data_IF_608522594664
#
_entry.id   IF_608522594664
#
_cell.length_a   1.000
_cell.length_b   1.000
_cell.length_c   1.000
_cell.angle_alpha   90.00
_cell.angle_beta   90.00
_cell.angle_gamma   90.00
#
_symmetry.space_group_name_H-M   'P 1'
#
loop_
_entity.id
_entity.type
_entity.pdbx_description
1 polymer ?
#
# COMPACT_ATOMS: atom_id res chain seq x y z
N UNK A 1 8.55 25.96 -38.43
CA UNK A 1 8.93 25.39 -36.61
C UNK A 1 8.49 26.64 -35.76
N UNK A 2 7.46 26.39 -35.21
CA UNK A 2 6.76 26.93 -34.41
C UNK A 2 7.01 26.41 -32.89
N UNK A 3 7.60 26.26 -31.88
CA UNK A 3 7.88 25.79 -30.48
C UNK A 3 6.79 25.46 -29.88
N UNK A 4 6.44 23.93 -29.68
CA UNK A 4 5.56 23.79 -28.35
C UNK A 4 5.70 24.68 -27.23
N UNK A 5 4.99 25.16 -26.80
CA UNK A 5 4.53 26.54 -25.30
C UNK A 5 3.92 25.37 -24.92
N UNK A 6 4.76 24.04 -23.58
CA UNK A 6 4.73 23.49 -22.71
C UNK A 6 3.62 24.25 -22.09
N UNK A 7 2.09 24.28 -21.81
CA UNK A 7 1.10 24.41 -21.38
C UNK A 7 1.50 23.50 -19.74
N UNK A 8 1.84 24.48 -18.93
CA UNK A 8 1.95 23.68 -17.41
C UNK A 8 0.29 23.86 -16.79
N UNK A 9 -0.38 22.78 -16.59
CA UNK A 9 -1.15 22.56 -16.21
C UNK A 9 -1.40 22.53 -14.60
N UNK A 10 -2.42 23.74 -14.36
CA UNK A 10 -2.99 24.09 -13.26
C UNK A 10 -2.46 23.26 -12.49
N UNK A 11 -2.57 22.80 -10.75
CA UNK A 11 -3.23 21.25 -10.27
C UNK A 11 -4.02 21.00 -10.30
N UNK A 12 -4.21 19.98 -10.81
CA UNK A 12 -5.16 18.82 -10.94
C UNK A 12 -6.28 18.44 -9.56
N UNK A 13 -7.34 18.78 -9.90
CA UNK A 13 -8.52 18.37 -8.52
C UNK A 13 -8.19 17.06 -8.67
N UNK A 14 -7.91 16.41 -7.96
CA UNK A 14 -7.60 15.01 -7.81
C UNK A 14 -9.42 14.65 -7.10
N UNK A 15 -9.92 13.17 -7.93
CA UNK A 15 -11.05 12.70 -7.21
C UNK A 15 -10.00 10.75 -6.81
N UNK A 16 -11.67 10.50 -5.80
CA UNK A 16 -11.28 9.21 -5.65
C UNK A 16 -12.88 8.12 -5.42
N UNK A 17 -13.28 7.33 -6.42
CA UNK A 17 -13.46 6.55 -6.47
C UNK A 17 -13.79 5.12 -6.39
N UNK A 18 -14.53 4.50 -6.08
CA UNK A 18 -14.17 2.95 -6.17
C UNK A 18 -14.68 2.74 -7.48
N UNK A 19 -14.01 2.08 -8.13
CA UNK A 19 -14.25 1.36 -9.78
C UNK A 19 -15.36 0.26 -9.39
N UNK A 20 -16.61 1.09 -10.33
CA UNK A 20 -17.64 0.50 -11.04
C UNK A 20 -17.65 -0.49 -12.21
N UNK A 21 -17.11 -0.35 -13.16
CA UNK A 21 -16.83 -0.73 -14.45
C UNK A 21 -15.64 -1.33 -14.89
N UNK A 22 -15.53 -2.33 -15.48
CA UNK A 22 -14.31 -3.09 -16.43
C UNK A 22 -13.30 -1.91 -16.45
N UNK A 23 -13.54 -1.17 -17.36
CA UNK A 23 -12.97 0.05 -17.68
C UNK A 23 -11.98 0.78 -17.04
N UNK A 24 -12.61 1.34 -16.02
CA UNK A 24 -11.93 1.56 -14.21
C UNK A 24 -11.01 0.75 -14.33
N UNK A 25 -11.76 -0.52 -13.98
CA UNK A 25 -10.67 -1.94 -13.32
C UNK A 25 -9.02 -1.50 -13.85
N UNK A 26 -9.81 -2.01 -15.26
CA UNK A 26 -8.73 -1.54 -16.51
C UNK A 26 -7.59 -0.78 -16.77
N UNK A 27 -8.30 0.48 -16.04
CA UNK A 27 -7.10 1.63 -15.99
C UNK A 27 -6.29 1.62 -14.92
N UNK A 28 -6.69 1.02 -13.86
CA UNK A 28 -6.36 0.58 -12.61
C UNK A 28 -4.98 -0.20 -13.07
N UNK A 29 -5.40 -1.55 -13.49
CA UNK A 29 -4.39 -2.39 -13.88
C UNK A 29 -3.53 -2.09 -14.93
N UNK A 30 -3.64 -1.39 -15.99
CA UNK A 30 -2.76 -0.44 -16.57
C UNK A 30 -1.63 0.42 -15.62
N UNK A 31 -2.21 1.40 -14.87
CA UNK A 31 -1.03 1.73 -14.13
C UNK A 31 -0.50 1.20 -13.09
N UNK A 32 -0.65 0.31 -12.73
CA UNK A 32 -0.09 -0.78 -11.86
C UNK A 32 0.75 -1.73 -12.72
N UNK A 33 0.60 -2.25 -13.90
CA UNK A 33 1.70 -2.23 -14.89
C UNK A 33 3.05 -1.64 -14.90
N UNK A 34 2.84 -0.12 -15.72
CA UNK A 34 3.41 0.38 -16.09
C UNK A 34 4.28 1.06 -14.93
N UNK A 35 3.98 0.99 -13.46
CA UNK A 35 4.88 1.59 -12.13
C UNK A 35 5.43 -0.07 -11.68
N UNK A 36 4.79 -1.20 -11.66
CA UNK A 36 5.63 -2.87 -11.16
C UNK A 36 6.23 -2.99 -11.91
N UNK A 37 6.10 -2.68 -13.48
CA UNK A 37 6.50 -4.19 -14.21
C UNK A 37 7.68 -2.77 -15.18
N UNK A 38 7.35 -1.75 -15.99
CA UNK A 38 8.15 -0.74 -16.37
C UNK A 38 8.72 -0.23 -15.52
N UNK A 39 8.28 0.61 -14.85
CA UNK A 39 9.73 1.20 -13.78
C UNK A 39 10.28 0.35 -12.82
N UNK A 40 9.93 -0.14 -12.00
CA UNK A 40 10.03 -1.02 -10.74
C UNK A 40 10.99 -2.42 -11.16
N UNK A 41 10.69 -3.45 -12.55
CA UNK A 41 11.22 -4.33 -12.83
C UNK A 41 10.59 -5.33 -12.32
N UNK A 42 9.36 -5.33 -11.54
CA UNK A 42 8.49 -6.49 -10.97
C UNK A 42 8.73 -7.41 -12.19
N UNK A 43 8.61 -8.63 -11.71
CA UNK A 43 8.19 -9.94 -12.64
C UNK A 43 6.67 -10.75 -12.73
N UNK A 44 6.22 -9.72 -13.28
CA UNK A 44 4.33 -9.80 -13.25
C UNK A 44 4.14 -11.30 -13.89
N UNK A 45 3.07 -12.35 -13.53
CA UNK A 45 2.45 -13.25 -14.18
C UNK A 45 1.68 -12.56 -14.62
N UNK A 46 1.11 -12.08 -15.43
CA UNK A 46 -0.51 -11.75 -16.01
C UNK A 46 -0.92 -12.54 -17.11
N UNK A 47 -2.53 -13.03 -17.06
CA UNK A 47 -3.03 -13.19 -18.36
C UNK A 47 -2.75 -12.10 -19.67
N UNK A 48 -2.74 -10.47 -18.92
CA UNK A 48 -3.73 -9.57 -20.27
C UNK A 48 -2.19 -9.05 -20.37
N UNK A 49 -1.59 -8.91 -21.49
CA UNK A 49 -0.66 -8.07 -21.67
C UNK A 49 -0.81 -6.89 -21.00
N UNK A 50 0.17 -5.64 -20.92
CA UNK A 50 0.22 -4.50 -20.47
C UNK A 50 -0.43 -4.46 -19.22
N UNK A 51 -0.97 -5.17 -18.36
CA UNK A 51 -1.92 -5.01 -17.46
C UNK A 51 -1.52 -5.93 -15.85
N UNK A 52 -1.14 -5.56 -15.37
CA UNK A 52 -0.98 -6.18 -13.87
C UNK A 52 -2.64 -6.94 -13.46
N UNK A 53 -2.56 -8.30 -13.83
CA UNK A 53 -3.81 -8.77 -13.36
C UNK A 53 -3.44 -10.15 -12.96
N UNK A 54 -4.29 -10.17 -11.40
CA UNK A 54 -4.39 -11.68 -10.40
C UNK A 54 -5.73 -12.19 -10.36
N UNK A 55 -5.63 -13.49 -9.97
CA UNK A 55 -6.91 -13.64 -9.23
C UNK A 55 -7.74 -13.24 -8.13
N UNK A 56 -6.84 -12.04 -7.72
CA UNK A 56 -8.15 -11.37 -6.49
C UNK A 56 -8.52 -9.84 -7.19
N UNK A 57 -8.60 -9.62 -8.38
CA UNK A 57 -9.19 -8.54 -9.12
C UNK A 57 -10.11 -8.68 -9.07
N UNK A 58 -11.38 -10.24 -9.23
CA UNK A 58 -12.93 -9.81 -9.29
C UNK A 58 -12.96 -9.68 -7.92
N UNK A 59 -12.32 -10.26 -6.52
CA UNK A 59 -13.02 -9.95 -5.19
C UNK A 59 -12.92 -9.25 -4.81
N UNK A 60 -12.06 -7.88 -5.10
CA UNK A 60 -11.60 -6.81 -4.73
C UNK A 60 -12.46 -5.84 -4.87
N UNK A 61 -12.74 -4.65 -4.08
CA UNK A 61 -12.48 -3.01 -4.79
C UNK A 61 -11.09 -2.43 -5.19
N UNK A 62 -11.53 -1.79 -6.09
CA UNK A 62 -10.23 -0.97 -6.75
C UNK A 62 -10.29 0.63 -6.47
N UNK A 63 -9.69 1.19 -5.06
CA UNK A 63 -9.57 2.61 -5.02
C UNK A 63 -9.04 2.87 -6.09
N UNK A 64 -9.82 4.22 -6.78
CA UNK A 64 -8.89 5.01 -7.60
C UNK A 64 -8.77 6.05 -7.46
N UNK A 65 -7.76 6.80 -7.73
CA UNK A 65 -7.76 8.39 -7.95
C UNK A 65 -7.28 8.88 -9.47
N UNK A 66 -8.30 9.59 -9.82
CA UNK A 66 -8.73 10.47 -11.05
C UNK A 66 -8.43 11.32 -11.21
N UNK A 67 -7.71 12.18 -12.25
CA UNK A 67 -7.04 13.80 -12.22
C UNK A 67 -8.47 13.88 -13.13
N UNK A 68 -8.94 15.06 -12.33
CA UNK A 68 -10.21 15.80 -12.90
C UNK A 68 -9.93 16.18 -14.39
N UNK A 69 -8.64 16.85 -14.63
CA UNK A 69 -8.30 17.64 -15.71
C UNK A 69 -8.14 16.56 -16.67
N UNK A 70 -7.80 15.92 -16.79
CA UNK A 70 -7.26 14.36 -17.70
C UNK A 70 -8.12 13.36 -17.89
N UNK A 71 -8.59 12.90 -16.77
CA UNK A 71 -9.69 12.11 -16.59
C UNK A 71 -8.62 10.63 -16.72
N UNK A 72 -7.51 10.77 -16.45
CA UNK A 72 -6.51 9.34 -16.24
C UNK A 72 -6.84 8.76 -14.44
N UNK A 73 -6.82 7.58 -14.62
CA UNK A 73 -6.47 7.25 -13.12
C UNK A 73 -5.09 7.23 -13.21
N UNK A 74 -4.59 7.71 -11.87
CA UNK A 74 -2.82 8.42 -11.47
C UNK A 74 -2.61 7.63 -10.03
N UNK A 75 -3.48 7.23 -9.84
CA UNK A 75 -3.26 6.32 -8.06
C UNK A 75 -4.10 5.32 -8.10
N UNK A 76 -3.70 4.39 -7.22
CA UNK A 76 -5.26 3.35 -6.87
C UNK A 76 -4.57 2.39 -5.80
N UNK A 77 -5.48 2.05 -4.93
CA UNK A 77 -5.46 0.51 -4.20
C UNK A 77 -6.36 -0.61 -4.70
N UNK A 78 -5.54 -1.30 -3.98
CA UNK A 78 -6.80 -2.93 -3.93
C UNK A 78 -6.65 -3.09 -2.89
N UNK A 79 -8.56 -3.14 -2.47
CA UNK A 79 -9.15 -3.41 -1.15
C UNK A 79 -9.92 -4.41 -0.94
N UNK A 80 -9.40 -5.82 0.00
CA UNK A 80 -9.94 -6.45 0.00
C UNK A 80 -11.04 -6.87 1.32
N UNK A 81 -12.27 -6.87 1.42
CA UNK A 81 -12.89 -6.81 2.17
C UNK A 81 -12.88 -8.40 3.01
N UNK A 82 -13.41 -8.54 4.18
CA UNK A 82 -13.31 -10.21 5.00
C UNK A 82 -14.17 -10.49 4.22
N UNK A 83 -14.95 -11.99 4.10
CA UNK A 83 -15.65 -12.71 3.71
C UNK A 83 -15.86 -12.27 2.30
N UNK A 84 -15.48 -12.21 1.37
CA UNK A 84 -14.27 -12.28 0.04
C UNK A 84 -14.08 -13.42 -0.22
N UNK A 85 -13.31 -13.56 0.60
CA UNK A 85 -11.99 -14.90 0.01
C UNK A 85 -11.73 -15.75 1.22
N UNK A 86 -10.88 -16.90 1.38
CA UNK A 86 -10.81 -17.73 2.78
C UNK A 86 -9.00 -16.73 2.99
N UNK A 87 -8.65 -16.83 1.61
CA UNK A 87 -7.12 -16.29 1.59
C UNK A 87 -7.23 -14.44 1.20
N UNK A 88 -5.68 -14.39 1.51
CA UNK A 88 -5.56 -13.23 1.61
C UNK A 88 -3.96 -12.74 0.69
N UNK A 89 -3.73 -11.89 0.14
CA UNK A 89 -2.41 -11.86 -0.43
C UNK A 89 -1.44 -12.19 0.03
N UNK A 90 -1.70 -11.18 1.36
CA UNK A 90 -0.60 -11.86 2.54
C UNK A 90 -0.73 -13.11 2.89
N UNK A 91 -1.10 -14.18 3.20
CA UNK A 91 -1.37 -15.46 3.03
C UNK A 91 -0.58 -16.01 2.30
N UNK A 92 0.33 -15.44 1.30
CA UNK A 92 1.15 -16.15 0.54
C UNK A 92 2.55 -15.67 0.96
N UNK A 93 2.63 -14.68 1.53
CA UNK A 93 4.00 -14.65 2.07
C UNK A 93 4.47 -14.57 3.73
N UNK A 94 2.97 -14.87 4.50
CA UNK A 94 3.21 -14.62 5.76
C UNK A 94 2.47 -15.92 6.17
N UNK A 95 2.39 -16.34 7.34
CA UNK A 95 1.50 -17.17 8.43
C UNK A 95 0.48 -16.18 9.04
N UNK A 96 -0.51 -16.18 8.50
CA UNK A 96 -1.56 -15.49 9.11
C UNK A 96 -2.47 -15.71 10.34
N UNK A 97 -2.50 -17.01 10.11
CA UNK A 97 -2.81 -18.24 11.25
C UNK A 97 -3.68 -17.52 12.94
N UNK A 98 -2.15 -17.35 13.44
CA UNK A 98 -2.10 -16.42 14.54
C UNK A 98 -2.44 -14.95 15.34
N UNK A 99 -3.00 -14.78 14.04
CA UNK A 99 -3.77 -13.62 14.25
C UNK A 99 -5.33 -13.73 14.91
N UNK A 100 -6.09 -12.43 15.84
CA UNK A 100 -7.07 -12.85 16.55
C UNK A 100 -8.29 -12.77 15.08
N UNK A 101 -9.19 -13.98 15.80
CA UNK A 101 -10.08 -13.97 15.03
C UNK A 101 -11.14 -12.30 14.61
N UNK A 102 -11.40 -12.09 15.78
CA UNK A 102 -11.70 -10.63 16.11
C UNK A 102 -11.42 -9.70 14.90
N UNK A 103 -9.38 -9.35 14.75
CA UNK A 103 -8.99 -8.90 13.90
C UNK A 103 -9.29 -9.70 12.43
N UNK A 104 -9.15 -10.38 12.16
CA UNK A 104 -9.02 -10.80 10.70
C UNK A 104 -10.54 -11.15 10.22
N UNK A 105 -11.57 -10.62 11.12
CA UNK A 105 -13.04 -10.65 10.58
C UNK A 105 -13.26 -8.77 10.42
N UNK A 106 -12.95 -7.82 10.84
CA UNK A 106 -12.31 -7.08 10.64
C UNK A 106 -11.47 -5.86 10.27
N UNK A 107 -10.67 -6.86 9.47
CA UNK A 107 -9.38 -6.35 8.87
C UNK A 107 -9.70 -6.43 6.96
N UNK A 108 -9.58 -4.93 6.34
CA UNK A 108 -9.86 -4.70 5.39
C UNK A 108 -7.97 -5.29 5.01
N UNK A 109 -7.64 -6.28 3.54
CA UNK A 109 -6.68 -6.39 2.73
C UNK A 109 -6.58 -4.92 2.02
N UNK A 110 -5.20 -4.38 2.05
CA UNK A 110 -4.82 -3.39 1.11
C UNK A 110 -3.57 -3.86 0.54
N UNK A 111 -3.56 -3.23 -0.88
CA UNK A 111 -2.42 -4.20 -1.53
C UNK A 111 -2.42 -3.16 -3.45
N UNK A 112 -1.35 -3.19 -3.87
CA UNK A 112 -0.89 -3.07 -5.24
C UNK A 112 -1.40 -1.77 -5.12
N UNK A 113 -0.63 -0.95 -4.28
CA UNK A 113 -0.78 0.59 -4.03
C UNK A 113 0.56 1.22 -5.18
N UNK A 114 -0.39 2.26 -5.92
CA UNK A 114 0.91 2.82 -6.69
C UNK A 114 0.46 4.29 -7.05
N UNK A 115 1.12 5.07 -7.63
CA UNK A 115 0.90 6.72 -8.02
C UNK A 115 2.05 6.47 -9.09
N UNK A 116 1.03 7.20 -10.69
CA UNK A 116 1.60 7.84 -11.53
C UNK A 116 2.61 8.52 -11.51
N UNK A 117 4.34 8.17 -12.13
CA UNK A 117 5.25 8.85 -11.88
C UNK A 117 4.91 10.50 -11.85
N UNK A 118 4.44 11.09 -12.87
CA UNK A 118 4.20 12.28 -12.94
C UNK A 118 2.79 13.31 -12.05
N UNK A 119 2.26 12.34 -11.27
CA UNK A 119 1.81 12.48 -10.04
C UNK A 119 1.81 12.23 -8.82
N UNK A 120 3.21 11.88 -8.56
CA UNK A 120 3.81 12.11 -7.18
C UNK A 120 3.80 13.14 -6.20
N UNK A 121 2.88 13.42 -5.83
CA UNK A 121 2.73 14.66 -4.84
C UNK A 121 1.84 14.40 -3.58
N UNK A 122 1.91 15.45 -2.93
CA UNK A 122 1.32 15.18 -1.39
C UNK A 122 -0.05 15.28 -1.35
N UNK A 123 -0.49 15.86 -2.62
CA UNK A 123 -1.95 15.99 -3.11
C UNK A 123 -3.04 15.02 -3.60
N UNK A 124 -2.21 13.97 -4.25
CA UNK A 124 -2.53 12.07 -4.70
C UNK A 124 -2.26 11.50 -3.75
N UNK A 125 -1.51 11.30 -2.78
CA UNK A 125 -1.30 10.95 -1.73
C UNK A 125 -2.24 10.96 -0.55
N UNK A 126 -2.54 12.34 -0.07
CA UNK A 126 -3.60 12.88 0.59
C UNK A 126 -4.95 12.68 -0.04
N UNK A 127 -5.45 12.46 -1.39
CA UNK A 127 -6.42 12.00 -1.73
C UNK A 127 -6.71 10.31 -1.74
N UNK A 128 -5.53 9.56 -2.45
CA UNK A 128 -5.92 8.18 -1.89
C UNK A 128 -5.67 7.48 -0.16
N UNK A 129 -4.89 8.41 0.50
CA UNK A 129 -5.47 8.35 1.85
C UNK A 129 -6.74 8.45 2.98
N UNK A 130 -7.56 9.45 1.83
CA UNK A 130 -8.98 9.91 2.60
C UNK A 130 -9.76 8.84 2.14
N UNK A 131 -9.35 8.51 0.87
CA UNK A 131 -10.09 7.66 -0.12
C UNK A 131 -9.92 6.26 0.86
N UNK A 132 -9.34 5.91 1.25
CA UNK A 132 -9.07 4.50 1.98
C UNK A 132 -9.71 4.85 3.07
N UNK A 133 -9.59 6.06 4.09
CA UNK A 133 -10.16 6.10 5.13
C UNK A 133 -11.71 6.18 4.90
N UNK A 134 -12.28 6.76 4.12
CA UNK A 134 -13.88 6.89 4.08
C UNK A 134 -14.03 5.65 3.86
N UNK A 135 -13.61 4.82 2.84
CA UNK A 135 -13.52 3.45 2.74
C UNK A 135 -14.33 2.36 4.01
N UNK A 136 -13.07 2.51 4.53
CA UNK A 136 -13.25 1.59 6.12
C UNK A 136 -13.93 1.86 6.39
N UNK A 137 -14.22 3.29 7.31
CA UNK A 137 -15.69 4.12 7.85
C UNK A 137 -16.75 3.68 7.47
N UNK A 138 -16.90 3.56 5.56
CA UNK A 138 -18.46 3.29 5.36
C UNK A 138 -18.63 2.42 5.42
N UNK A 139 -17.84 0.75 5.44
CA UNK A 139 -17.96 0.11 5.25
C UNK A 139 -18.04 -0.80 6.60
N UNK A 140 -17.30 0.47 7.87
CA UNK A 140 -17.86 -0.53 9.00
C UNK A 140 -16.39 -0.89 9.85
N UNK A 141 -14.85 -1.36 8.95
CA UNK A 141 -13.85 -2.11 9.29
C UNK A 141 -12.83 -1.09 10.16
N UNK A 142 -12.42 -1.79 10.83
CA UNK A 142 -11.65 -1.35 12.15
C UNK A 142 -9.91 -1.33 11.81
N UNK A 143 -9.87 -2.47 10.83
CA UNK A 143 -8.11 -2.62 10.46
C UNK A 143 -8.35 -2.84 9.14
N UNK A 144 -7.19 -2.16 8.80
CA UNK A 144 -6.49 -1.92 7.40
C UNK A 144 -4.99 -2.64 7.69
N UNK A 145 -4.75 -3.56 6.80
CA UNK A 145 -3.54 -4.55 6.88
C UNK A 145 -3.27 -4.84 5.62
N UNK A 146 -2.03 -5.27 5.23
CA UNK A 146 -0.97 -5.92 3.77
C UNK A 146 0.20 -5.54 3.72
N UNK A 147 0.48 -5.91 2.53
CA UNK A 147 2.40 -6.11 2.50
C UNK A 147 2.75 -4.55 2.34
N UNK A 148 4.18 -3.59 3.14
CA UNK A 148 4.08 -2.99 2.67
C UNK A 148 5.76 -3.33 2.25
N UNK A 149 6.17 -2.92 0.93
CA UNK A 149 7.41 -3.49 0.44
C UNK A 149 8.49 -2.04 0.47
N UNK A 150 9.66 -2.88 0.85
CA UNK A 150 10.72 -1.72 0.91
C UNK A 150 11.80 -2.80 -0.25
N UNK A 151 12.26 -1.27 -0.91
CA UNK A 151 13.34 -2.39 -2.27
C UNK A 151 14.42 -2.50 -1.80
N UNK A 152 15.05 -4.09 -2.09
CA UNK A 152 16.52 -4.48 -1.95
C UNK A 152 17.23 -3.49 -2.66
N UNK A 153 17.19 -2.87 -4.00
CA UNK A 153 18.00 -2.35 -4.92
C UNK A 153 19.16 -1.59 -4.39
N UNK A 154 19.40 -1.06 -2.80
CA UNK A 154 20.33 -0.65 -2.68
C UNK A 154 20.91 -1.53 -1.40
N UNK A 155 21.32 -2.74 -1.74
CA UNK A 155 21.98 -3.78 -0.58
C UNK A 155 21.07 -4.35 0.26
N UNK A 156 20.04 -3.64 0.60
CA UNK A 156 18.95 -4.19 1.66
C UNK A 156 19.16 -3.45 2.78
N UNK A 157 19.99 -1.98 2.44
CA UNK A 157 20.10 -1.31 3.50
C UNK A 157 19.11 -0.56 3.79
N UNK A 158 18.17 -0.23 2.96
CA UNK A 158 16.66 0.46 3.36
C UNK A 158 15.70 -0.60 4.39
N UNK A 159 15.57 -1.66 4.10
CA UNK A 159 15.10 -2.98 4.45
C UNK A 159 15.90 -2.85 5.89
N UNK A 160 16.83 -3.01 6.09
CA UNK A 160 17.67 -3.34 7.77
C UNK A 160 17.14 -2.18 8.47
N UNK A 161 17.13 -0.98 8.23
CA UNK A 161 16.79 -0.01 8.75
C UNK A 161 15.08 0.43 9.14
N UNK A 162 14.54 -0.25 7.94
CA UNK A 162 12.96 -0.34 8.07
C UNK A 162 12.64 -1.64 9.41
N UNK A 163 13.36 -2.48 9.00
CA UNK A 163 13.15 -3.62 10.13
C UNK A 163 13.77 -2.99 11.91
N UNK A 164 14.74 -2.29 11.74
CA UNK A 164 14.72 -1.91 13.10
C UNK A 164 14.10 -1.08 13.80
N UNK A 165 13.30 -0.28 13.16
CA UNK A 165 12.13 0.77 12.99
C UNK A 165 11.31 0.16 13.74
N UNK A 166 11.27 -1.13 12.57
CA UNK A 166 9.63 -1.97 13.43
C UNK A 166 9.85 -2.76 14.58
N UNK A 167 11.03 -3.47 14.84
CA UNK A 167 11.48 -4.12 16.37
C UNK A 167 11.85 -3.18 17.22
N UNK A 168 11.70 -1.54 17.12
CA UNK A 168 12.26 -0.47 18.21
C UNK A 168 11.25 0.15 18.54
N UNK A 169 10.32 0.56 17.51
CA UNK A 169 9.16 1.97 17.87
C UNK A 169 7.90 1.51 17.10
N UNK A 170 8.19 0.35 16.32
CA UNK A 170 6.62 0.58 15.69
C UNK A 170 6.09 -1.33 15.42
N UNK A 171 6.54 -2.18 17.15
CA UNK A 171 6.46 -3.55 16.93
C UNK A 171 4.88 -3.83 17.41
N UNK A 172 4.28 -4.54 16.69
CA UNK A 172 3.32 -5.33 17.28
C UNK A 172 3.10 -6.09 18.36
N UNK A 173 1.95 -5.77 19.20
CA UNK A 173 1.69 -6.60 20.03
C UNK A 173 1.66 -8.44 19.72
N UNK A 174 2.59 -9.07 20.94
CA UNK A 174 2.45 -10.17 20.71
C UNK A 174 1.93 -11.33 20.15
N UNK A 175 0.26 -10.89 20.26
CA UNK A 175 -1.02 -11.29 19.80
C UNK A 175 -1.34 -11.53 18.16
N UNK A 176 -0.52 -9.94 17.52
CA UNK A 176 -0.73 -9.77 16.31
C UNK A 176 0.55 -9.96 15.50
N UNK A 177 1.28 -10.62 16.14
CA UNK A 177 2.50 -11.12 15.38
C UNK A 177 2.28 -11.91 13.70
N UNK A 178 2.82 -12.00 13.24
CA UNK A 178 3.30 -12.95 12.22
C UNK A 178 4.37 -13.62 11.78
N UNK A 179 4.31 -14.48 11.03
CA UNK A 179 5.82 -15.47 10.90
C UNK A 179 5.32 -14.97 9.14
N UNK A 180 6.98 -14.70 8.61
CA UNK A 180 6.99 -14.69 6.54
C UNK A 180 7.31 -16.45 6.87
N UNK A 181 6.94 -16.73 5.55
CA UNK A 181 7.14 -18.10 4.50
C UNK A 181 8.26 -17.79 4.25
N UNK A 182 9.03 -17.16 3.38
CA UNK A 182 10.56 -16.72 3.19
C UNK A 182 10.84 -15.76 4.01
N UNK A 183 11.96 -15.86 5.16
CA UNK A 183 12.23 -14.25 5.79
C UNK A 183 13.40 -14.05 5.21
N UNK A 184 13.09 -12.21 4.68
CA UNK A 184 13.92 -11.83 4.11
C UNK A 184 15.18 -11.42 5.72
N UNK A 185 16.61 -11.64 5.18
CA UNK A 185 17.48 -11.30 6.40
C UNK A 185 18.60 -10.01 5.99
N UNK A 186 18.80 -9.45 6.69
CA UNK A 186 20.05 -8.62 6.42
C UNK A 186 21.22 -9.25 5.98
N UNK A 187 22.21 -8.98 5.00
CA UNK A 187 23.58 -9.70 5.22
C UNK A 187 24.22 -8.92 6.29
N UNK A 188 24.27 -7.63 6.79
CA UNK A 188 25.03 -7.32 7.73
C UNK A 188 24.18 -6.87 9.30
N UNK A 189 25.40 -7.08 10.60
CA UNK A 189 24.42 -6.81 11.24
C UNK A 189 23.88 -4.96 11.08
N UNK A 190 22.78 -5.03 11.84
CA UNK A 190 21.82 -3.57 11.93
C UNK A 190 22.44 -3.04 12.80
N UNK A 191 23.13 -1.81 12.32
CA UNK A 191 23.70 -0.70 12.66
C UNK A 191 22.70 0.40 13.50
N UNK A 192 22.88 0.60 14.84
CA UNK A 192 21.90 1.48 15.48
C UNK A 192 22.22 2.40 15.60
N UNK A 193 21.26 3.11 14.25
CA UNK A 193 20.48 4.01 14.62
C UNK A 193 19.20 4.00 13.33
N UNK A 194 17.60 3.72 14.05
CA UNK A 194 17.21 3.92 13.50
C UNK A 194 16.04 5.17 12.49
N UNK A 195 16.32 5.32 11.54
CA UNK A 195 16.11 6.66 10.58
C UNK A 195 15.11 6.36 9.57
N UNK A 196 13.89 7.38 9.65
CA UNK A 196 13.09 7.31 8.78
C UNK A 196 12.90 8.26 7.32
N UNK A 197 14.13 8.51 7.34
CA UNK A 197 14.74 8.85 6.16
C UNK A 197 14.33 7.67 4.98
N UNK A 198 15.12 6.90 5.54
CA UNK A 198 15.14 5.27 4.09
C UNK A 198 14.22 4.86 3.90
N UNK A 199 12.76 5.03 4.98
CA UNK A 199 11.15 4.58 4.69
C UNK A 199 10.57 4.93 3.33
N UNK A 200 10.12 4.25 2.82
CA UNK A 200 9.32 4.35 1.32
C UNK A 200 8.17 5.43 2.17
N UNK A 201 7.96 5.76 1.31
CA UNK A 201 6.68 7.16 1.48
C UNK A 201 5.39 7.10 2.12
N UNK A 202 4.76 5.73 1.38
CA UNK A 202 3.72 5.01 1.80
C UNK A 202 3.57 4.11 3.54
N UNK A 203 4.63 3.50 3.38
CA UNK A 203 5.41 2.95 4.66
C UNK A 203 5.29 3.66 5.58
N UNK A 204 6.03 5.14 5.74
CA UNK A 204 6.14 6.08 6.50
C UNK A 204 5.24 6.59 7.02
N UNK A 205 4.07 6.63 5.49
CA UNK A 205 2.86 7.26 6.03
C UNK A 205 1.91 6.37 6.93
N UNK A 206 2.06 4.80 7.24
CA UNK A 206 1.37 4.04 8.02
C UNK A 206 1.66 4.12 9.54
N UNK A 207 2.89 4.31 9.72
CA UNK A 207 4.06 4.00 10.66
C UNK A 207 3.54 5.29 12.04
N UNK A 208 3.71 6.38 10.58
CA UNK A 208 3.15 7.64 11.33
C UNK A 208 1.76 7.88 11.60
N UNK A 209 0.76 7.30 11.47
CA UNK A 209 -0.64 7.05 11.94
C UNK A 209 -0.78 6.03 12.65
N UNK A 210 -0.21 5.61 13.07
CA UNK A 210 0.46 4.59 14.00
C UNK A 210 -0.33 2.79 13.64
N UNK A 211 0.48 2.57 12.47
CA UNK A 211 0.35 0.79 12.12
C UNK A 211 1.65 0.89 12.79
N UNK A 212 1.45 -1.01 13.14
CA UNK A 212 2.39 -1.42 13.36
C UNK A 212 3.03 -1.89 12.52
N UNK A 213 4.56 -2.34 12.48
CA UNK A 213 5.12 -3.95 11.68
C UNK A 213 5.14 -5.24 12.18
N UNK A 214 4.29 -6.10 11.88
CA UNK A 214 4.12 -7.43 12.58
C UNK A 214 4.98 -8.67 12.93
N UNK A 215 6.32 -8.47 12.15
CA UNK A 215 6.91 -9.41 12.41
C UNK A 215 8.09 -9.26 11.12
N UNK A 216 8.98 -10.18 10.83
CA UNK A 216 10.16 -10.02 9.77
C UNK A 216 9.69 -9.96 8.71
N UNK A 217 10.46 -9.67 7.83
CA UNK A 217 10.04 -9.20 6.30
C UNK A 217 9.94 -10.51 6.02
N UNK A 218 9.04 -10.64 5.18
CA UNK A 218 9.48 -11.84 3.35
C UNK A 218 10.23 -11.08 2.85
N UNK A 219 11.03 -11.82 2.31
CA UNK A 219 11.54 -11.92 0.79
C UNK A 219 11.01 -12.05 -0.39
N UNK A 220 10.06 -10.75 -1.03
CA UNK A 220 9.78 -10.82 -2.48
C UNK A 220 10.86 -10.65 -3.64
N UNK A 221 10.88 -12.00 -3.83
CA UNK A 221 11.63 -12.36 -5.09
C UNK A 221 11.31 -11.80 -6.92
N UNK A 222 9.76 -11.34 -6.60
CA UNK A 222 9.17 -11.00 -7.81
C UNK A 222 9.19 -9.54 -8.07
N UNK A 223 9.50 -8.83 -6.84
CA UNK A 223 9.39 -7.80 -6.91
C UNK A 223 11.06 -6.82 -6.65
N UNK A 224 11.77 -7.90 -6.16
CA UNK A 224 13.04 -7.79 -5.52
C UNK A 224 13.04 -6.68 -4.24
N UNK A 225 11.74 -7.22 -3.31
CA UNK A 225 11.51 -5.87 -2.64
C UNK A 225 11.62 -7.14 -0.88
N UNK A 226 11.97 -6.65 0.41
CA UNK A 226 11.41 -6.62 1.41
C UNK A 226 10.00 -6.31 2.11
N UNK A 227 9.01 -7.45 2.32
CA UNK A 227 7.90 -7.22 2.36
C UNK A 227 7.97 -6.98 3.65
N UNK A 228 6.51 -5.84 4.19
CA UNK A 228 6.66 -6.07 6.25
C UNK A 228 4.77 -6.23 5.94
N UNK A 229 4.50 -6.79 7.00
CA UNK A 229 3.19 -6.81 7.31
C UNK A 229 2.69 -5.95 8.16
N UNK A 230 1.85 -5.37 7.73
CA UNK A 230 1.94 -3.85 8.37
C UNK A 230 0.40 -3.92 8.78
N UNK A 231 0.40 -3.37 10.15
CA UNK A 231 -1.78 -3.44 10.34
C UNK A 231 -1.74 -2.13 11.18
N UNK A 232 -2.67 -1.42 10.44
CA UNK A 232 -3.30 -0.31 10.80
C UNK A 232 -4.69 -0.74 12.04
N UNK A 233 -5.01 -0.49 13.14
CA UNK A 233 -6.01 -0.23 14.09
C UNK A 233 -6.85 1.36 14.16
N UNK A 234 -7.84 1.51 13.17
CA UNK A 234 -8.81 2.52 13.12
C UNK A 234 -9.10 3.29 14.02
N UNK A 235 -9.09 2.93 15.50
CA UNK A 235 -9.44 3.26 16.96
C UNK A 235 -8.02 3.72 17.24
N UNK A 236 -7.37 3.51 17.19
CA UNK A 236 -5.63 4.21 17.82
C UNK A 236 -5.11 5.13 16.66
N UNK A 237 -5.79 5.30 15.39
CA UNK A 237 -4.91 6.07 14.74
C UNK A 237 -5.61 7.51 15.30
N UNK A 238 -4.09 8.12 15.04
CA UNK A 238 -4.26 9.35 15.65
C UNK A 238 -5.77 10.47 15.38
N UNK A 239 -5.79 11.31 16.46
CA UNK A 239 -7.04 12.31 16.03
C UNK A 239 -6.88 13.16 15.06
N UNK A 240 -6.24 13.54 14.89
CA UNK A 240 -5.66 14.56 13.96
C UNK A 240 -6.03 14.17 12.86
N UNK A 241 -4.77 13.02 13.03
CA UNK A 241 -5.11 12.08 11.25
C UNK A 241 -6.42 11.80 11.08
N UNK A 242 -7.78 10.67 12.07
CA UNK A 242 -8.82 10.75 12.00
C UNK A 242 -9.96 11.78 11.25
N UNK A 243 -9.51 13.34 12.15
CA UNK A 243 -10.25 14.00 11.53
C UNK A 243 -10.18 14.68 9.93
N UNK A 244 -8.18 14.60 9.86
CA UNK A 244 -7.87 14.79 8.66
C UNK A 244 -8.48 14.67 7.80
N UNK A 245 -8.75 13.01 7.40
CA UNK A 245 -8.79 12.37 6.25
C UNK A 245 -10.50 11.66 6.28
N UNK A 246 -11.26 12.18 7.52
CA UNK A 246 -12.99 12.11 7.58
C UNK A 246 -12.91 13.32 7.13
N UNK A 247 -12.48 14.36 6.94
CA UNK A 247 -13.34 15.69 6.73
C UNK A 247 -13.99 16.26 7.58
N UNK A 248 -13.77 15.87 8.48
CA UNK A 248 -14.29 16.53 9.84
C UNK A 248 -13.16 18.12 10.38
N UNK A 249 -13.65 18.95 9.52
CA UNK A 249 -12.80 20.13 9.52
C UNK A 249 -13.32 21.13 10.96
N UNK A 250 -12.27 21.33 11.41
CA UNK A 250 -12.19 22.64 12.64
C UNK A 250 -13.09 23.58 12.57
#
# INVERSE_FOLDING_TARGET
MPTASSVSAAPGSYVTSIASTHDEIRAAQRLRYRVFREEKGARLRTPVPGHDVDGFDDITDHLVVTDRATGETVGTYRLLPPGRSRRLYSDGEFDLQGLPVRVRSAMVEAGRACVHPDHRSGAVINAMWGGLARYLLLSGHRYLAGCASVPLADGGQSAADTWLLGTTRHAAPPELRVHPHEPWQPLDALVANPSYAALPPLLRGYLRVGAWMCGAPAHDRDFGDADFFVLLDMERMNDRYRRYFLGETR
#
